data_IF_452399087877
#
_entry.id   IF_452399087877
#
_cell.length_a   1.000
_cell.length_b   1.000
_cell.length_c   1.000
_cell.angle_alpha   90.00
_cell.angle_beta   90.00
_cell.angle_gamma   90.00
#
_symmetry.space_group_name_H-M   'P 1'
#
loop_
_entity.id
_entity.type
_entity.pdbx_description
1 polymer ?
#
# COMPACT_ATOMS: atom_id res chain seq x y z
N UNK A 1 -29.75 -3.12 -29.77
CA UNK A 1 -29.59 -4.66 -28.51
C UNK A 1 -28.00 -4.24 -28.36
N UNK A 2 -27.79 -4.73 -27.25
CA UNK A 2 -26.35 -4.41 -26.79
C UNK A 2 -25.08 -3.35 -26.39
N UNK A 3 -25.70 -2.31 -25.66
CA UNK A 3 -24.89 -1.90 -25.10
C UNK A 3 -24.18 -2.80 -24.21
N UNK A 4 -22.70 -3.09 -23.99
CA UNK A 4 -22.30 -4.14 -23.12
C UNK A 4 -22.18 -3.28 -21.50
N UNK A 5 -22.45 -3.77 -20.64
CA UNK A 5 -22.58 -3.26 -19.70
C UNK A 5 -21.11 -3.85 -19.19
N UNK A 6 -20.41 -2.94 -19.07
CA UNK A 6 -19.21 -3.52 -18.10
C UNK A 6 -19.56 -3.85 -17.25
N UNK A 7 -19.63 -5.08 -16.35
CA UNK A 7 -19.20 -5.81 -15.27
C UNK A 7 -18.47 -4.76 -13.71
N UNK A 8 -18.59 -3.67 -13.74
CA UNK A 8 -17.87 -3.17 -12.66
C UNK A 8 -17.94 -3.88 -11.57
N UNK A 9 -17.06 -4.58 -10.97
CA UNK A 9 -16.98 -5.00 -9.55
C UNK A 9 -17.80 -4.18 -8.79
N UNK A 10 -18.50 -4.02 -7.95
CA UNK A 10 -18.93 -3.61 -6.89
C UNK A 10 -18.58 -2.98 -5.65
N UNK A 11 -16.81 -2.78 -5.98
CA UNK A 11 -16.00 -1.86 -4.59
C UNK A 11 -15.34 -1.02 -5.44
N UNK A 12 -14.57 -0.76 -4.68
CA UNK A 12 -13.68 0.56 -4.52
C UNK A 12 -12.50 -0.52 -5.38
N UNK A 13 -11.55 0.49 -6.37
CA UNK A 13 -10.47 0.19 -7.65
C UNK A 13 -9.56 1.11 -7.27
N UNK A 14 -9.03 1.90 -6.32
CA UNK A 14 -7.81 2.91 -5.84
C UNK A 14 -7.77 2.51 -4.71
N UNK A 15 -6.56 2.23 -3.87
CA UNK A 15 -6.90 2.14 -2.32
C UNK A 15 -5.20 3.50 -2.88
N UNK A 16 -5.75 4.52 -1.77
CA UNK A 16 -4.80 5.29 -1.02
C UNK A 16 -4.35 5.27 0.16
N UNK A 17 -3.59 5.42 0.40
CA UNK A 17 -2.49 4.83 1.87
C UNK A 17 -2.21 6.33 2.53
N UNK A 18 -2.32 6.74 3.46
CA UNK A 18 -1.56 7.86 4.22
C UNK A 18 -0.92 7.63 5.43
N UNK A 19 0.25 8.04 5.21
CA UNK A 19 1.53 7.55 5.77
C UNK A 19 1.80 8.48 7.07
N UNK A 20 1.73 8.82 8.18
CA UNK A 20 2.31 9.99 8.78
C UNK A 20 3.56 10.27 9.32
N UNK A 21 4.03 11.02 9.68
CA UNK A 21 5.45 11.37 10.21
C UNK A 21 5.67 11.07 11.64
N UNK A 22 7.26 10.94 11.97
CA UNK A 22 7.49 10.88 13.41
C UNK A 22 6.72 11.69 14.07
N UNK A 23 6.40 10.75 15.14
CA UNK A 23 5.57 11.10 16.26
C UNK A 23 4.47 11.23 15.98
N UNK A 24 3.72 11.08 14.62
CA UNK A 24 2.73 11.78 14.10
C UNK A 24 1.12 10.53 14.06
N UNK A 25 0.24 10.90 13.67
CA UNK A 25 -0.98 9.71 13.78
C UNK A 25 -1.51 9.92 12.20
N UNK A 26 -2.41 9.05 12.18
CA UNK A 26 -3.24 8.82 10.80
C UNK A 26 -4.06 10.04 10.56
N UNK A 27 -4.20 10.87 11.58
CA UNK A 27 -5.14 11.90 11.85
C UNK A 27 -4.34 13.45 10.78
N UNK A 28 -3.04 13.21 11.33
CA UNK A 28 -1.83 14.44 10.04
C UNK A 28 -2.60 14.40 8.65
N UNK A 29 -3.74 13.20 8.23
CA UNK A 29 -3.60 13.50 6.54
C UNK A 29 -5.29 13.93 6.30
N UNK A 30 -6.11 13.93 7.81
CA UNK A 30 -7.49 13.99 7.58
C UNK A 30 -8.07 14.74 6.55
N UNK A 31 -7.41 15.96 6.19
CA UNK A 31 -8.01 16.58 5.26
C UNK A 31 -7.74 16.40 4.13
N UNK A 32 -6.50 15.71 3.32
CA UNK A 32 -6.16 14.70 2.59
C UNK A 32 -7.42 13.77 1.86
N UNK A 33 -7.66 12.84 2.95
CA UNK A 33 -8.27 11.85 2.95
C UNK A 33 -10.16 12.40 2.93
N UNK A 34 -10.65 13.29 3.27
CA UNK A 34 -11.89 14.21 3.01
C UNK A 34 -11.23 14.38 2.20
N UNK A 35 -10.35 15.09 1.14
CA UNK A 35 -10.80 15.38 -0.42
C UNK A 35 -10.73 14.02 -1.14
N UNK A 36 -10.02 13.51 -0.82
CA UNK A 36 -9.89 12.19 -1.70
C UNK A 36 -11.12 11.32 -1.54
N UNK A 37 -11.67 10.93 -0.31
CA UNK A 37 -13.20 10.29 -0.25
C UNK A 37 -14.53 11.48 -1.13
N UNK A 38 -14.33 12.91 -0.87
CA UNK A 38 -15.38 13.80 -1.86
C UNK A 38 -15.18 13.47 -3.12
N UNK A 39 -14.12 13.22 -3.59
CA UNK A 39 -13.95 13.51 -4.88
C UNK A 39 -13.89 11.94 -5.59
N UNK A 40 -13.35 11.14 -4.95
CA UNK A 40 -13.31 9.96 -5.65
C UNK A 40 -14.81 9.08 -5.41
N UNK A 41 -15.55 9.42 -4.80
CA UNK A 41 -16.48 8.58 -4.47
C UNK A 41 -16.55 6.92 -4.18
N UNK A 42 -17.43 6.44 -4.54
CA UNK A 42 -16.94 4.73 -4.30
C UNK A 42 -16.00 4.35 -5.20
N UNK A 43 -15.68 4.53 -6.04
CA UNK A 43 -13.92 3.83 -6.48
C UNK A 43 -12.92 4.19 -5.32
N UNK A 44 -13.37 5.02 -4.22
CA UNK A 44 -11.62 5.24 -3.45
C UNK A 44 -11.95 4.13 -2.23
N UNK A 45 -10.65 3.73 -1.70
CA UNK A 45 -10.68 3.09 -0.34
C UNK A 45 -9.42 4.09 0.40
N UNK A 46 -9.60 4.70 1.63
CA UNK A 46 -8.27 5.16 2.05
C UNK A 46 -8.04 3.90 3.49
N UNK A 47 -6.74 3.92 3.26
CA UNK A 47 -6.11 3.32 4.53
C UNK A 47 -5.45 4.22 4.91
N UNK A 48 -5.40 4.20 6.74
CA UNK A 48 -4.64 5.10 7.40
C UNK A 48 -4.01 4.00 7.99
N UNK A 49 -2.81 4.15 8.11
CA UNK A 49 -2.46 2.48 9.35
C UNK A 49 -1.60 3.32 10.59
N UNK A 50 -2.31 2.41 11.60
CA UNK A 50 -2.44 2.58 13.00
C UNK A 50 -1.39 2.31 13.00
N UNK A 51 -0.83 1.05 12.55
CA UNK A 51 0.61 -0.04 13.27
C UNK A 51 1.81 0.88 13.72
N UNK A 52 1.81 2.60 13.28
CA UNK A 52 3.28 3.32 13.81
C UNK A 52 3.10 4.82 14.71
N UNK A 53 1.62 4.86 14.92
CA UNK A 53 0.91 5.99 15.09
C UNK A 53 2.13 5.89 17.00
N UNK A 54 1.80 7.38 17.31
CA UNK A 54 3.02 7.81 18.72
C UNK A 54 4.21 7.42 18.85
N UNK A 55 4.66 6.44 19.71
CA UNK A 55 6.32 5.76 19.83
C UNK A 55 6.64 4.70 18.77
N UNK A 56 5.34 4.26 18.14
CA UNK A 56 5.84 3.09 17.16
C UNK A 56 6.20 3.96 15.60
N UNK A 57 6.44 5.05 15.83
CA UNK A 57 7.56 5.31 14.78
C UNK A 57 9.23 5.65 14.74
N UNK A 58 9.27 5.04 16.19
CA UNK A 58 10.46 5.06 16.67
C UNK A 58 11.54 4.26 16.34
N UNK A 59 10.92 2.84 16.52
CA UNK A 59 11.46 1.72 16.26
C UNK A 59 11.90 1.22 15.14
N UNK A 60 12.15 2.48 14.40
CA UNK A 60 12.79 2.00 13.65
C UNK A 60 12.38 2.06 11.50
N UNK A 61 12.69 2.32 10.43
CA UNK A 61 12.19 2.43 9.15
C UNK A 61 11.33 0.93 8.71
N UNK A 62 12.78 0.23 9.12
CA UNK A 62 12.08 -1.18 8.79
C UNK A 62 11.60 -1.99 9.39
N UNK A 63 11.01 -1.79 10.65
CA UNK A 63 10.12 -2.54 11.32
C UNK A 63 8.73 -1.82 10.99
N UNK A 64 8.69 -0.21 11.22
CA UNK A 64 7.54 0.16 10.86
C UNK A 64 7.24 0.30 9.32
N UNK A 65 7.71 -0.25 8.28
CA UNK A 65 7.76 -0.21 6.92
C UNK A 65 7.31 -1.48 6.77
N UNK A 66 7.75 -2.34 7.67
CA UNK A 66 6.90 -4.10 7.74
C UNK A 66 5.76 -4.24 8.11
N UNK A 67 5.09 -3.57 9.07
CA UNK A 67 4.09 -3.46 9.60
C UNK A 67 2.81 -2.77 8.63
N UNK A 68 3.14 -1.34 8.12
CA UNK A 68 2.65 -1.20 7.08
C UNK A 68 2.19 -1.87 5.64
N UNK A 69 3.39 -2.64 5.06
CA UNK A 69 3.09 -3.54 3.92
C UNK A 69 2.14 -4.51 4.42
N UNK A 70 2.12 -5.16 5.92
CA UNK A 70 1.72 -6.04 5.73
C UNK A 70 -0.06 -5.89 5.98
N UNK A 71 -0.37 -4.55 6.71
CA UNK A 71 -1.65 -4.01 6.83
C UNK A 71 -1.89 -3.57 5.54
N UNK A 72 -1.27 -3.64 4.39
CA UNK A 72 -1.72 -3.03 2.85
C UNK A 72 -2.28 -4.40 2.40
N UNK A 73 -1.57 -5.49 2.28
CA UNK A 73 -1.74 -7.04 2.25
C UNK A 73 -3.13 -7.64 2.62
N UNK A 74 -3.38 -6.94 3.71
CA UNK A 74 -4.53 -7.25 4.00
C UNK A 74 -6.05 -6.48 3.69
N UNK A 75 -5.72 -5.60 3.80
CA UNK A 75 -6.59 -4.66 2.75
C UNK A 75 -6.39 -5.53 1.62
N UNK A 76 -5.94 -5.14 1.01
CA UNK A 76 -5.62 -5.55 -0.61
C UNK A 76 -6.54 -6.92 -1.14
N UNK A 77 -6.04 -8.05 0.10
CA UNK A 77 -6.87 -9.53 0.00
C UNK A 77 -8.22 -9.25 0.40
N UNK A 78 -8.67 -8.67 0.92
CA UNK A 78 -10.20 -7.95 1.70
C UNK A 78 -11.05 -7.07 0.37
N UNK A 79 -10.13 -6.80 -0.71
CA UNK A 79 -10.88 -5.84 -1.47
C UNK A 79 -10.10 -6.23 -2.61
N UNK A 80 -11.12 -7.51 -3.33
CA UNK A 80 -10.55 -8.03 -4.61
C UNK A 80 -10.54 -6.94 -6.29
N UNK A 81 -11.55 -6.18 -5.92
CA UNK A 81 -11.66 -4.99 -7.08
C UNK A 81 -10.28 -3.78 -7.08
N UNK A 82 -9.69 -4.18 -6.30
CA UNK A 82 -8.74 -2.88 -6.38
C UNK A 82 -7.58 -3.35 -6.74
N UNK A 83 -7.09 -2.71 -8.27
CA UNK A 83 -6.02 -2.03 -8.98
C UNK A 83 -5.28 -1.20 -9.28
N UNK A 84 -5.29 -0.22 -8.06
CA UNK A 84 -4.60 1.37 -8.26
C UNK A 84 -4.27 1.33 -6.75
N UNK A 85 -2.90 1.67 -6.73
CA UNK A 85 -1.96 1.61 -5.04
C UNK A 85 -1.64 2.98 -5.23
N UNK A 86 -2.28 3.95 -4.58
CA UNK A 86 -0.92 5.33 -4.52
C UNK A 86 -0.45 5.53 -2.95
N UNK A 87 0.67 5.79 -2.79
CA UNK A 87 1.20 5.79 -1.22
C UNK A 87 1.35 7.45 -1.11
N UNK A 88 0.91 7.88 -0.17
CA UNK A 88 1.39 9.07 0.18
C UNK A 88 1.74 9.48 1.66
N UNK A 89 3.00 9.84 1.58
CA UNK A 89 4.05 9.73 2.91
C UNK A 89 4.14 11.24 3.14
N UNK A 90 3.95 11.83 4.78
CA UNK A 90 4.88 13.24 4.99
C UNK A 90 5.74 12.50 5.88
N UNK A 91 6.97 13.60 5.69
CA UNK A 91 8.45 13.05 6.11
C UNK A 91 8.78 11.84 6.15
N UNK A 92 8.98 11.35 7.25
CA UNK A 92 9.17 10.06 7.78
C UNK A 92 8.32 9.26 6.56
N UNK A 93 6.91 9.40 6.82
CA UNK A 93 5.99 8.53 6.13
C UNK A 93 6.07 8.20 4.84
N UNK A 94 7.27 9.27 4.09
CA UNK A 94 7.44 9.16 2.72
C UNK A 94 8.78 8.29 2.06
N UNK A 95 9.77 8.14 3.60
CA UNK A 95 10.41 6.99 3.61
C UNK A 95 9.82 5.55 3.98
N UNK A 96 9.03 5.35 5.13
CA UNK A 96 8.06 4.49 5.29
C UNK A 96 6.95 4.02 3.34
N UNK A 97 6.65 4.75 3.14
CA UNK A 97 6.09 4.70 1.62
C UNK A 97 7.10 3.76 0.74
N UNK A 98 8.66 4.25 0.51
CA UNK A 98 9.32 3.81 0.20
C UNK A 98 9.90 2.36 -0.13
N UNK A 99 10.10 1.95 0.84
CA UNK A 99 10.52 0.83 1.83
C UNK A 99 9.22 -0.04 1.83
N UNK A 100 7.82 0.45 2.03
CA UNK A 100 6.34 -0.87 1.93
C UNK A 100 6.38 -0.73 0.26
N UNK A 101 6.80 0.13 -0.75
CA UNK A 101 6.84 -0.67 -1.86
C UNK A 101 7.60 -1.63 -2.18
N UNK A 102 8.53 -1.74 -1.80
CA UNK A 102 9.81 -2.25 -1.89
C UNK A 102 9.61 -3.89 -1.39
N UNK A 103 8.60 -3.96 -0.33
CA UNK A 103 8.63 -5.01 0.08
C UNK A 103 7.10 -5.74 -0.38
N UNK A 104 5.89 -4.60 -1.09
CA UNK A 104 5.30 -5.20 -2.07
C UNK A 104 5.20 -5.60 -2.86
N UNK A 105 6.28 -5.03 -3.80
CA UNK A 105 6.88 -5.54 -5.19
C UNK A 105 8.07 -6.52 -5.36
N UNK A 106 8.86 -6.97 -4.17
CA UNK A 106 9.53 -7.70 -4.52
C UNK A 106 9.32 -9.05 -4.77
N UNK A 107 9.44 -9.77 -5.76
CA UNK A 107 9.60 -10.55 -6.32
C UNK A 107 9.06 -12.00 -5.23
N UNK A 108 7.98 -12.82 -5.14
CA UNK A 108 8.41 -13.43 -3.64
C UNK A 108 9.04 -14.28 -4.36
N UNK A 109 10.16 -15.25 -2.77
CA UNK A 109 11.37 -15.94 -3.49
C UNK A 109 10.50 -17.21 -3.76
N UNK A 110 11.12 -17.64 -5.02
CA UNK A 110 11.16 -18.58 -5.88
C UNK A 110 11.05 -19.55 -5.17
N UNK A 111 10.22 -20.82 -4.76
CA UNK A 111 10.62 -21.86 -3.78
C UNK A 111 11.35 -22.98 -4.64
N UNK A 112 12.31 -22.81 -4.75
CA UNK A 112 13.35 -23.19 -5.51
C UNK A 112 14.41 -23.82 -4.88
N UNK A 113 14.61 -24.62 -4.34
CA UNK A 113 15.75 -25.04 -3.44
C UNK A 113 16.58 -25.25 -4.44
N UNK A 114 17.83 -23.95 -4.64
CA UNK A 114 19.02 -24.31 -5.76
C UNK A 114 20.01 -23.47 -4.56
N UNK A 115 21.17 -24.87 -4.57
CA UNK A 115 22.22 -24.56 -3.79
C UNK A 115 23.15 -23.91 -5.09
N UNK A 116 23.12 -22.32 -5.49
CA UNK A 116 24.08 -22.59 -6.88
C UNK A 116 24.18 -20.94 -7.15
N UNK A 117 25.41 -20.65 -7.09
CA UNK A 117 26.35 -19.19 -7.25
C UNK A 117 25.41 -18.62 -8.78
N UNK A 118 26.01 -17.34 -8.36
CA UNK A 118 26.14 -16.48 -9.86
C UNK A 118 24.82 -15.68 -10.13
N UNK A 119 24.75 -14.45 -10.14
CA UNK A 119 23.90 -13.75 -10.44
C UNK A 119 23.19 -13.73 -12.08
N UNK A 120 22.40 -13.32 -12.44
CA UNK A 120 21.94 -12.25 -13.84
C UNK A 120 20.81 -11.71 -13.16
N UNK A 121 20.49 -10.53 -13.77
CA UNK A 121 19.99 -9.48 -14.19
C UNK A 121 18.69 -10.00 -15.20
N UNK A 122 17.47 -10.35 -14.70
CA UNK A 122 16.22 -10.77 -16.20
C UNK A 122 14.86 -10.95 -15.50
N UNK A 123 14.31 -9.60 -15.20
CA UNK A 123 13.40 -9.60 -14.50
C UNK A 123 12.45 -9.62 -15.77
N UNK A 124 11.16 -10.65 -15.77
CA UNK A 124 9.69 -10.47 -16.72
C UNK A 124 8.75 -10.59 -15.97
N UNK A 125 7.78 -9.87 -16.38
CA UNK A 125 6.67 -9.38 -15.64
C UNK A 125 5.54 -10.63 -15.56
N UNK A 126 4.92 -10.77 -14.41
CA UNK A 126 3.44 -12.04 -14.10
C UNK A 126 2.81 -10.91 -12.87
#
# INVERSE_FOLDING_TARGET
NGEGERAGGDGPTHLYVLLHGLGGTGDDLVCLEGFLLEHGGADVLVLRPACNALTRSFDGVEEGASRIADEIREVVAAHPTLARLSLIGNSLGGIYARYAAALLFEPAPSSSGDSGSGGRCGGTMA
#
